data_IF_553730553202
#
_entry.id   IF_553730553202
#
_cell.length_a   1.000
_cell.length_b   1.000
_cell.length_c   1.000
_cell.angle_alpha   90.00
_cell.angle_beta   90.00
_cell.angle_gamma   90.00
#
_symmetry.space_group_name_H-M   'P 1'
#
loop_
_entity.id
_entity.type
_entity.pdbx_description
1 polymer ?
#
# COMPACT_ATOMS: atom_id res chain seq x y z
N UNK A 1 10.02 18.86 -10.71
CA UNK A 1 8.74 18.02 -11.71
C UNK A 1 7.32 18.84 -11.35
N UNK A 2 6.83 19.01 -12.57
CA UNK A 2 5.39 19.76 -11.62
C UNK A 2 4.07 18.64 -11.59
N UNK A 3 4.35 18.21 -10.44
CA UNK A 3 2.61 17.15 -10.48
C UNK A 3 1.38 18.23 -10.14
N UNK A 4 0.79 19.36 -9.98
CA UNK A 4 0.10 20.14 -9.42
C UNK A 4 -1.17 19.87 -10.36
N UNK A 5 -2.61 19.80 -9.78
CA UNK A 5 -3.87 19.29 -10.19
C UNK A 5 -3.52 17.86 -10.50
N UNK A 6 -2.77 17.03 -9.94
CA UNK A 6 -2.89 15.42 -10.73
C UNK A 6 -3.47 14.59 -9.73
N UNK A 7 -4.06 13.77 -10.39
CA UNK A 7 -4.74 12.76 -9.30
C UNK A 7 -3.47 11.74 -8.90
N UNK A 8 -3.71 10.79 -7.62
CA UNK A 8 -2.94 9.64 -7.54
C UNK A 8 -3.91 8.74 -7.06
N UNK A 9 -4.19 7.92 -8.22
CA UNK A 9 -5.05 6.67 -8.02
C UNK A 9 -4.79 5.45 -8.58
N UNK A 10 -3.37 5.28 -9.12
CA UNK A 10 -2.61 4.25 -9.51
C UNK A 10 -1.22 4.34 -9.66
N UNK A 11 -0.29 3.23 -9.82
CA UNK A 11 1.10 3.84 -10.07
C UNK A 11 0.98 3.76 -11.51
N UNK A 12 0.07 3.01 -11.95
CA UNK A 12 0.04 2.88 -13.37
C UNK A 12 0.65 4.34 -14.55
N UNK A 13 -0.36 5.17 -13.51
CA UNK A 13 -0.37 6.66 -14.24
C UNK A 13 0.73 7.60 -14.27
N UNK A 14 1.57 6.99 -13.50
CA UNK A 14 3.17 7.70 -12.84
C UNK A 14 4.55 7.15 -13.97
N UNK A 15 5.33 7.91 -14.09
CA UNK A 15 6.89 7.38 -14.93
C UNK A 15 7.58 6.76 -13.65
N UNK A 16 8.31 6.53 -14.05
CA UNK A 16 9.39 5.93 -12.83
C UNK A 16 10.28 6.97 -12.34
N UNK A 17 10.84 7.87 -13.11
CA UNK A 17 11.32 9.26 -12.65
C UNK A 17 10.10 9.84 -11.59
N UNK A 18 8.87 10.04 -11.87
CA UNK A 18 7.68 10.93 -11.27
C UNK A 18 7.45 9.57 -10.09
N UNK A 19 7.65 8.62 -9.89
CA UNK A 19 7.91 7.95 -8.48
C UNK A 19 8.50 8.05 -7.76
N UNK A 20 9.28 8.31 -8.16
CA UNK A 20 11.39 8.59 -7.65
C UNK A 20 11.13 9.81 -7.06
N UNK A 21 10.67 10.55 -7.76
CA UNK A 21 10.67 12.42 -7.05
C UNK A 21 9.38 12.37 -5.98
N UNK A 22 8.36 11.46 -6.35
CA UNK A 22 7.80 11.43 -4.93
C UNK A 22 8.42 10.90 -3.78
N UNK A 23 9.31 9.71 -4.18
CA UNK A 23 9.69 9.12 -2.27
C UNK A 23 11.46 9.75 -2.70
N UNK A 24 11.81 10.57 -2.96
CA UNK A 24 12.77 11.44 -2.53
C UNK A 24 12.21 12.56 -1.76
N UNK A 25 11.11 13.55 -2.31
CA UNK A 25 10.41 14.68 -1.43
C UNK A 25 9.55 14.15 -0.32
N UNK A 26 9.40 12.42 -0.73
CA UNK A 26 8.80 11.73 1.03
C UNK A 26 10.15 12.09 2.14
N UNK A 27 11.28 11.62 1.85
CA UNK A 27 12.71 11.58 2.37
C UNK A 27 13.05 12.67 2.79
N UNK A 28 13.27 13.67 1.91
CA UNK A 28 13.48 15.12 2.51
C UNK A 28 12.42 15.43 3.28
N UNK A 29 11.12 15.44 3.15
CA UNK A 29 9.72 15.86 4.62
C UNK A 29 10.30 15.28 5.37
N UNK A 30 10.42 14.07 5.64
CA UNK A 30 11.04 12.40 6.60
C UNK A 30 11.99 13.84 7.46
N UNK A 31 13.16 13.79 6.87
CA UNK A 31 14.28 14.34 7.56
C UNK A 31 14.15 16.07 8.21
N UNK A 32 13.57 16.54 7.29
CA UNK A 32 12.30 18.24 8.00
C UNK A 32 11.90 17.87 9.28
N UNK A 33 10.84 16.74 9.33
CA UNK A 33 9.88 16.57 10.55
C UNK A 33 11.01 15.90 11.60
N UNK A 34 12.09 15.02 11.14
CA UNK A 34 12.94 14.61 12.69
C UNK A 34 13.82 16.19 12.98
N UNK A 35 14.12 17.07 12.69
CA UNK A 35 14.85 18.09 12.55
C UNK A 35 14.12 19.21 13.09
N UNK A 36 12.46 18.93 13.21
CA UNK A 36 12.05 20.30 13.89
C UNK A 36 11.42 21.23 12.99
N UNK A 37 11.88 21.02 11.73
CA UNK A 37 11.58 21.94 10.46
C UNK A 37 10.46 22.02 9.87
N UNK A 38 9.27 23.37 10.11
CA UNK A 38 8.05 23.52 9.73
C UNK A 38 8.18 23.36 8.20
N UNK A 39 7.16 22.95 7.61
CA UNK A 39 6.85 22.62 6.42
C UNK A 39 5.38 22.81 5.83
N UNK A 40 5.02 23.84 6.93
CA UNK A 40 3.45 24.34 6.45
C UNK A 40 2.97 25.35 5.21
N UNK A 41 3.59 24.84 4.57
CA UNK A 41 3.28 25.93 2.99
C UNK A 41 2.14 25.75 1.89
N UNK A 42 1.44 24.96 2.40
CA UNK A 42 -0.24 24.35 2.31
C UNK A 42 -0.98 25.34 3.31
N UNK A 43 -0.87 26.54 4.45
CA UNK A 43 -1.77 26.76 5.17
C UNK A 43 -2.74 27.32 4.40
N UNK A 44 -3.86 27.41 5.71
CA UNK A 44 -5.47 27.41 5.13
C UNK A 44 -5.84 27.09 4.16
N UNK A 45 -5.27 25.79 3.29
CA UNK A 45 -6.25 24.88 2.35
C UNK A 45 -6.62 23.90 3.30
N UNK A 46 -7.93 23.03 2.81
CA UNK A 46 -8.32 21.67 3.73
C UNK A 46 -8.53 20.43 2.80
N UNK A 47 -8.57 19.57 3.13
CA UNK A 47 -8.86 18.24 2.65
C UNK A 47 -9.76 17.55 3.04
N UNK A 48 -10.39 16.33 2.40
CA UNK A 48 -11.63 15.93 3.12
C UNK A 48 -11.10 14.62 2.59
N UNK A 49 -11.28 13.28 3.64
CA UNK A 49 -10.59 12.42 4.12
C UNK A 49 -12.14 11.09 4.29
N UNK A 50 -12.49 10.91 2.85
CA UNK A 50 -13.93 9.92 2.69
C UNK A 50 -13.20 8.19 3.00
N UNK A 51 -13.75 7.58 3.94
CA UNK A 51 -13.71 6.58 4.57
C UNK A 51 -15.18 5.19 4.14
N UNK A 52 -15.14 4.89 3.85
CA UNK A 52 -15.66 3.60 3.05
C UNK A 52 -15.44 2.44 3.97
N UNK A 53 -14.12 1.84 4.04
CA UNK A 53 -13.48 1.31 4.56
C UNK A 53 -12.19 0.99 5.77
N UNK A 54 -12.46 1.99 7.08
CA UNK A 54 -11.96 2.14 8.07
C UNK A 54 -10.58 1.72 7.92
N UNK A 55 -9.67 2.97 8.75
CA UNK A 55 -8.22 2.58 8.55
C UNK A 55 -7.93 3.36 10.03
N UNK A 56 -7.29 2.97 10.80
CA UNK A 56 -6.56 3.74 11.77
C UNK A 56 -5.18 4.67 11.19
N UNK A 57 -4.03 3.47 10.47
CA UNK A 57 -3.00 4.30 10.04
C UNK A 57 -3.29 4.91 8.57
N UNK A 58 -4.38 4.93 7.64
CA UNK A 58 -4.40 5.57 6.62
C UNK A 58 -4.47 6.95 7.34
N UNK A 59 -5.66 7.07 8.07
CA UNK A 59 -6.57 8.02 8.66
C UNK A 59 -5.32 9.13 9.46
N UNK A 60 -4.76 8.95 10.54
CA UNK A 60 -3.72 9.41 11.12
C UNK A 60 -2.70 9.84 10.15
N UNK A 61 -2.31 9.21 9.01
CA UNK A 61 -1.18 9.19 7.98
C UNK A 61 -1.63 10.44 7.29
N UNK A 62 -2.62 10.61 6.60
CA UNK A 62 -3.37 11.69 6.25
C UNK A 62 -3.54 12.76 7.01
N UNK A 63 -3.87 12.80 8.61
CA UNK A 63 -4.36 13.81 9.26
C UNK A 63 -2.77 14.27 9.46
N UNK A 64 -2.31 13.14 10.07
CA UNK A 64 -0.89 14.35 10.49
C UNK A 64 -0.16 14.67 9.52
N UNK A 65 -0.25 14.57 8.17
CA UNK A 65 0.62 14.62 6.72
C UNK A 65 -0.29 15.95 6.31
N UNK A 66 -1.62 16.36 6.28
CA UNK A 66 -1.94 17.64 6.30
C UNK A 66 -1.84 18.39 6.93
N UNK A 67 -1.60 17.99 8.41
CA UNK A 67 -1.54 19.34 9.39
C UNK A 67 -0.11 19.73 9.23
N UNK A 68 0.58 18.70 9.24
CA UNK A 68 2.14 18.76 9.09
C UNK A 68 2.18 20.43 8.02
N UNK A 69 1.59 20.12 6.84
CA UNK A 69 1.50 20.79 5.97
C UNK A 69 0.24 22.24 6.19
N UNK A 70 0.29 22.56 7.04
CA UNK A 70 -0.73 23.70 7.48
C UNK A 70 -2.16 23.69 7.16
N UNK A 71 -2.72 22.38 6.51
CA UNK A 71 -3.94 22.39 6.02
C UNK A 71 -4.64 21.47 7.39
N UNK A 72 -6.38 21.97 7.23
CA UNK A 72 -7.41 21.68 7.77
C UNK A 72 -7.66 20.20 7.15
N UNK A 73 -8.41 19.13 8.17
CA UNK A 73 -8.95 18.05 7.57
C UNK A 73 -10.37 18.23 7.89
N UNK A 74 -10.90 17.19 7.23
CA UNK A 74 -12.78 16.44 7.42
C UNK A 74 -12.86 14.85 7.06
N UNK A 75 -12.81 14.39 7.87
CA UNK A 75 -13.06 13.03 8.05
C UNK A 75 -14.61 12.70 8.15
N UNK A 76 -14.87 11.89 6.83
CA UNK A 76 -16.67 11.49 6.36
C UNK A 76 -16.13 9.94 6.73
N UNK A 77 -16.73 9.36 7.88
CA UNK A 77 -16.92 7.98 7.87
C UNK A 77 -18.14 7.61 7.25
N UNK A 78 -18.47 6.43 6.82
CA UNK A 78 -19.54 5.56 6.57
C UNK A 78 -20.96 5.83 7.24
N UNK A 79 -20.85 6.28 8.42
CA UNK A 79 -21.80 6.71 9.21
C UNK A 79 -22.85 8.07 9.03
N UNK A 80 -21.29 8.51 9.25
CA UNK A 80 -21.89 10.55 8.41
C UNK A 80 -21.99 10.55 7.37
N UNK A 81 -21.71 10.05 6.10
CA UNK A 81 -21.63 10.36 4.88
C UNK A 81 -23.24 9.99 4.53
N UNK A 82 -23.31 10.86 2.89
CA UNK A 82 -24.66 10.44 2.47
C UNK A 82 -24.22 9.43 1.15
N UNK A 83 -22.45 8.99 0.88
CA UNK A 83 -22.06 9.05 -0.49
C UNK A 83 -22.48 7.67 -0.89
N UNK A 84 -23.16 7.43 -1.80
CA UNK A 84 -23.88 6.47 -2.62
C UNK A 84 -24.48 5.53 -2.10
N UNK A 85 -25.57 6.38 -1.13
CA UNK A 85 -26.60 5.99 -0.57
C UNK A 85 -27.94 7.03 -1.24
N UNK A 86 -27.67 8.46 -0.63
CA UNK A 86 -28.86 9.09 -0.87
C UNK A 86 -28.09 10.25 -2.10
N UNK A 87 -26.53 10.30 -1.72
CA UNK A 87 -26.23 11.33 -3.17
C UNK A 87 -25.39 10.42 -4.07
N UNK A 88 -25.38 10.81 -5.18
CA UNK A 88 -24.51 9.99 -6.37
C UNK A 88 -22.96 10.31 -6.08
N UNK A 89 -22.10 9.55 -6.07
CA UNK A 89 -20.70 9.54 -5.86
C UNK A 89 -20.21 10.91 -7.13
N UNK A 90 -20.78 11.23 -8.22
CA UNK A 90 -20.83 12.47 -9.50
C UNK A 90 -20.88 13.42 -8.31
N UNK A 91 -22.43 13.83 -7.67
CA UNK A 91 -22.88 14.82 -7.12
C UNK A 91 -21.89 15.28 -5.89
N UNK A 92 -21.36 14.41 -5.31
CA UNK A 92 -20.81 14.14 -4.20
C UNK A 92 -19.36 14.90 -4.23
N UNK A 93 -18.74 14.46 -5.18
CA UNK A 93 -17.06 15.12 -5.98
C UNK A 93 -17.18 16.52 -6.41
N UNK A 94 -18.71 17.09 -6.79
CA UNK A 94 -18.88 18.15 -7.18
C UNK A 94 -18.72 18.88 -6.38
N UNK A 95 -19.58 18.58 -5.05
CA UNK A 95 -19.96 19.01 -3.48
C UNK A 95 -18.54 19.85 -2.81
N UNK A 96 -17.93 18.78 -2.30
CA UNK A 96 -16.63 18.45 -2.12
C UNK A 96 -15.34 19.50 -2.88
N UNK A 97 -15.03 18.96 -4.02
CA UNK A 97 -14.27 19.42 -5.06
C UNK A 97 -14.40 21.56 -4.91
N UNK A 98 -15.84 21.96 -4.71
CA UNK A 98 -16.16 23.17 -3.79
C UNK A 98 -15.89 23.82 -2.55
N UNK A 99 -15.34 22.83 -1.52
CA UNK A 99 -15.27 22.94 -0.33
C UNK A 99 -13.69 22.61 0.35
N UNK A 100 -12.95 22.16 -0.63
CA UNK A 100 -11.47 21.36 -0.42
C UNK A 100 -10.92 21.51 -1.47
N UNK A 101 -9.65 21.43 -1.36
CA UNK A 101 -8.46 21.33 -2.17
C UNK A 101 -8.15 19.93 -2.83
N UNK A 102 -8.00 19.05 -2.10
CA UNK A 102 -8.06 17.45 -2.01
C UNK A 102 -9.04 16.64 -1.33
N UNK A 103 -9.03 15.48 -2.20
CA UNK A 103 -10.03 14.87 -1.36
C UNK A 103 -9.03 13.37 -1.57
N UNK A 104 -9.22 12.80 -0.06
CA UNK A 104 -8.56 11.10 -0.53
C UNK A 104 -10.07 9.95 -0.10
N UNK A 105 -9.63 9.30 -0.68
CA UNK A 105 -10.97 7.97 -0.87
C UNK A 105 -10.10 6.47 -0.67
N UNK A 106 -10.58 6.32 0.67
CA UNK A 106 -10.58 4.79 1.09
C UNK A 106 -12.12 3.90 0.43
N UNK A 107 -11.55 3.16 -0.22
CA UNK A 107 -13.39 2.37 -0.17
C UNK A 107 -12.81 0.75 -0.51
N UNK A 108 -13.73 0.67 -1.51
CA UNK A 108 -13.92 -0.67 -2.60
C UNK A 108 -13.91 -0.44 -3.61
N UNK A 109 -14.43 -0.50 -4.77
CA UNK A 109 -14.06 -0.55 -6.60
C UNK A 109 -13.19 0.47 -6.46
N UNK A 110 -12.73 0.16 -7.86
CA UNK A 110 -11.47 1.43 -8.33
C UNK A 110 -12.31 2.34 -9.21
N UNK A 111 -13.32 1.86 -9.61
CA UNK A 111 -14.18 2.73 -10.54
C UNK A 111 -15.19 3.86 -9.84
N UNK A 112 -15.02 3.56 -8.25
CA UNK A 112 -15.51 4.90 -7.20
C UNK A 112 -14.79 6.21 -7.31
N UNK A 113 -13.42 5.43 -6.95
CA UNK A 113 -12.70 6.88 -6.83
C UNK A 113 -12.44 7.68 -8.27
N UNK A 114 -12.19 6.97 -9.40
CA UNK A 114 -12.15 7.17 -10.89
C UNK A 114 -13.10 8.06 -11.10
N UNK A 115 -14.83 7.82 -10.62
CA UNK A 115 -15.31 8.45 -10.58
C UNK A 115 -15.56 9.93 -9.70
N UNK A 116 -14.90 9.85 -8.64
CA UNK A 116 -14.44 11.31 -7.56
C UNK A 116 -13.43 12.03 -8.72
N UNK A 117 -12.46 11.66 -9.11
CA UNK A 117 -11.48 12.31 -9.90
C UNK A 117 -11.65 12.86 -10.68
N UNK A 118 -12.51 11.78 -11.90
CA UNK A 118 -13.02 12.79 -13.14
C UNK A 118 -14.19 14.15 -12.41
N UNK A 119 -14.98 14.23 -11.77
CA UNK A 119 -15.81 15.15 -11.37
C UNK A 119 -15.65 16.06 -10.32
N UNK A 120 -14.50 16.02 -9.13
CA UNK A 120 -14.15 17.12 -8.32
C UNK A 120 -13.52 17.97 -8.46
N UNK A 121 -12.65 18.28 -9.69
CA UNK A 121 -12.19 19.23 -10.46
C UNK A 121 -10.92 19.64 -9.06
N UNK A 122 -10.73 18.80 -8.44
CA UNK A 122 -9.56 19.00 -7.53
C UNK A 122 -8.66 17.49 -7.64
N UNK A 123 -7.47 17.56 -6.99
CA UNK A 123 -6.76 16.42 -6.70
C UNK A 123 -8.03 15.19 -5.98
N UNK A 124 -7.98 14.24 -6.43
CA UNK A 124 -7.90 13.22 -5.54
C UNK A 124 -6.89 11.65 -5.28
N UNK A 125 -7.29 11.47 -4.35
CA UNK A 125 -5.54 10.42 -3.88
C UNK A 125 -6.85 9.06 -3.25
N UNK A 126 -5.80 8.14 -3.95
CA UNK A 126 -6.35 6.52 -3.54
C UNK A 126 -5.81 6.35 -2.39
N UNK A 127 -6.44 6.26 -1.22
CA UNK A 127 -6.07 5.39 -0.07
C UNK A 127 -6.09 3.92 0.00
N UNK A 128 -6.64 3.58 -0.64
CA UNK A 128 -6.85 2.13 -1.12
C UNK A 128 -8.60 1.95 -1.79
N UNK A 129 -8.25 1.20 -2.82
CA UNK A 129 -9.16 0.25 -2.99
C UNK A 129 -9.30 -1.32 -2.96
N UNK A 130 -10.07 -2.22 -3.21
CA UNK A 130 -9.76 -3.34 -4.16
C UNK A 130 -8.47 -3.59 -4.79
N UNK A 131 -8.41 -2.83 -6.04
CA UNK A 131 -7.59 -3.19 -6.66
C UNK A 131 -6.29 -2.66 -6.85
N UNK A 132 -6.30 -0.81 -5.64
CA UNK A 132 -4.74 -0.58 -5.84
C UNK A 132 -4.71 -0.50 -4.27
N UNK A 133 -3.66 0.29 -3.76
CA UNK A 133 -3.12 0.99 -2.84
C UNK A 133 -1.70 1.54 -3.13
N UNK A 134 -1.51 2.74 -4.00
CA UNK A 134 -0.61 3.62 -4.43
C UNK A 134 -0.11 4.13 -3.22
N UNK A 135 -0.62 4.57 -2.03
CA UNK A 135 -0.07 5.48 -1.18
C UNK A 135 0.52 4.46 -0.42
N UNK A 136 0.59 3.24 -0.46
CA UNK A 136 1.44 2.24 0.65
C UNK A 136 2.67 2.11 -0.58
N UNK A 137 2.55 1.69 -1.60
CA UNK A 137 3.81 1.31 -2.52
C UNK A 137 4.74 2.56 -2.50
N UNK A 138 4.61 4.07 -2.19
CA UNK A 138 5.40 5.45 -1.89
C UNK A 138 6.03 4.87 -0.72
N UNK A 139 5.51 4.69 0.33
CA UNK A 139 6.05 3.55 1.75
C UNK A 139 6.89 2.65 1.56
N UNK A 140 6.95 1.49 1.21
CA UNK A 140 7.42 0.28 0.85
C UNK A 140 8.69 0.94 -0.35
N UNK A 141 8.52 1.85 -0.97
CA UNK A 141 9.95 1.97 -1.98
C UNK A 141 10.52 2.64 -1.25
N UNK A 142 10.36 4.06 -0.23
CA UNK A 142 10.69 4.82 0.71
C UNK A 142 11.73 3.63 1.95
N UNK A 143 11.13 3.01 2.24
CA UNK A 143 11.16 1.91 3.24
C UNK A 143 12.43 1.05 2.79
N UNK A 144 12.63 -0.20 1.42
CA UNK A 144 13.61 -0.66 0.45
C UNK A 144 14.87 0.30 1.18
N UNK A 145 14.49 1.32 0.11
CA UNK A 145 15.65 2.24 -0.42
C UNK A 145 16.37 2.60 1.11
N UNK A 146 15.83 3.57 2.19
CA UNK A 146 16.31 3.44 3.48
C UNK A 146 17.29 2.38 3.89
N UNK A 147 16.67 0.76 3.96
CA UNK A 147 17.07 -0.06 4.86
C UNK A 147 18.20 -1.08 3.50
N UNK A 148 18.02 -0.88 1.88
CA UNK A 148 19.17 -1.24 0.95
C UNK A 148 19.85 -0.70 0.02
N UNK A 149 19.69 0.92 0.24
CA UNK A 149 20.41 2.17 -0.16
C UNK A 149 19.80 1.93 -1.61
N UNK A 150 18.83 1.44 -2.30
CA UNK A 150 18.84 1.24 -3.69
C UNK A 150 17.36 0.54 -4.25
N UNK A 151 16.81 0.54 -5.67
CA UNK A 151 15.55 0.15 -5.95
C UNK A 151 15.85 -0.73 -7.29
N UNK A 152 16.34 -0.19 -8.15
CA UNK A 152 16.39 -1.15 -9.22
C UNK A 152 17.85 -2.31 -8.96
N UNK A 153 17.07 -3.40 -9.98
CA UNK A 153 17.69 -5.13 -8.99
C UNK A 153 17.43 -5.47 -7.99
N UNK A 154 16.25 -4.83 -6.91
CA UNK A 154 16.27 -5.21 -5.17
C UNK A 154 15.25 -6.52 -6.27
N UNK A 155 15.41 -7.67 -5.45
CA UNK A 155 14.33 -9.04 -5.75
C UNK A 155 13.18 -8.78 -4.65
N UNK A 156 11.83 -8.68 -4.95
CA UNK A 156 10.60 -8.24 -3.99
C UNK A 156 10.07 -10.14 -4.38
N UNK A 157 9.29 -10.09 -3.06
CA UNK A 157 8.78 -11.79 -3.32
C UNK A 157 7.62 -11.10 -2.54
N UNK A 158 6.55 -11.57 -3.40
CA UNK A 158 5.42 -11.42 -2.34
C UNK A 158 4.78 -12.65 -2.27
N UNK A 159 4.64 -12.83 -1.13
CA UNK A 159 3.83 -14.16 -0.48
C UNK A 159 2.42 -13.86 0.24
N UNK A 160 1.55 -15.34 -0.47
CA UNK A 160 0.48 -14.96 -0.72
C UNK A 160 -0.63 -14.61 -1.51
N UNK A 161 -1.75 -13.96 -1.29
CA UNK A 161 -2.75 -13.91 -2.35
C UNK A 161 -2.37 -12.70 -3.01
N UNK A 162 -2.25 -12.78 -4.39
CA UNK A 162 -1.26 -11.62 -5.04
C UNK A 162 -2.67 -11.19 -5.95
N UNK A 163 -3.57 -11.22 -6.02
CA UNK A 163 -5.06 -10.79 -6.80
C UNK A 163 -5.40 -9.69 -6.86
N UNK A 164 -5.51 -9.04 -5.39
CA UNK A 164 -6.02 -7.78 -4.98
C UNK A 164 -4.72 -6.59 -4.61
N UNK A 165 -5.05 -5.79 -3.87
CA UNK A 165 -4.36 -4.32 -4.21
C UNK A 165 -3.03 -4.14 -3.91
N UNK A 166 -2.41 -5.09 -3.20
CA UNK A 166 -1.51 -5.31 -2.65
C UNK A 166 -0.09 -6.14 -3.89
N UNK A 167 -0.71 -6.96 -4.19
CA UNK A 167 -0.26 -7.65 -5.31
C UNK A 167 -0.03 -7.33 -6.22
N UNK A 168 -1.31 -6.54 -6.75
CA UNK A 168 -1.39 -5.58 -8.02
C UNK A 168 -0.30 -4.45 -8.22
N UNK A 169 -0.35 -3.83 -7.05
CA UNK A 169 0.66 -2.56 -6.75
C UNK A 169 1.84 -2.80 -6.53
N UNK A 170 2.27 -3.56 -5.80
CA UNK A 170 3.60 -4.12 -5.38
C UNK A 170 4.11 -4.33 -7.32
N UNK A 171 3.57 -5.68 -7.87
CA UNK A 171 4.11 -5.61 -9.41
C UNK A 171 3.76 -4.48 -10.26
N UNK A 172 3.09 -3.41 -9.99
CA UNK A 172 2.99 -2.49 -10.76
C UNK A 172 4.70 -1.74 -10.37
N UNK A 173 5.03 -1.12 -9.32
CA UNK A 173 5.41 -0.71 -8.46
C UNK A 173 7.32 -0.94 -8.85
N UNK A 174 7.46 -2.50 -8.58
CA UNK A 174 8.53 -3.36 -9.26
C UNK A 174 8.83 -3.24 -10.26
N UNK A 175 7.90 -3.19 -11.52
CA UNK A 175 7.95 -3.08 -13.03
C UNK A 175 8.16 -1.96 -13.49
N UNK A 176 7.71 -0.88 -13.05
CA UNK A 176 8.53 0.25 -13.54
C UNK A 176 9.79 1.23 -13.06
N UNK A 177 10.48 0.37 -11.56
CA UNK A 177 11.51 0.81 -11.39
C UNK A 177 12.58 -0.09 -11.20
N UNK A 178 12.66 -1.30 -12.19
CA UNK A 178 13.27 -1.92 -12.19
C UNK A 178 14.02 -2.82 -11.37
N UNK A 179 12.72 -3.41 -10.63
CA UNK A 179 12.92 -4.28 -9.52
C UNK A 179 12.56 -5.65 -10.33
N UNK A 180 12.89 -6.65 -9.41
CA UNK A 180 12.72 -8.26 -9.82
C UNK A 180 10.88 -8.32 -8.82
N UNK A 181 9.90 -8.77 -9.27
CA UNK A 181 9.06 -9.10 -8.86
C UNK A 181 8.69 -10.39 -8.69
N UNK A 182 8.13 -11.03 -7.95
CA UNK A 182 7.87 -12.43 -7.32
C UNK A 182 6.80 -12.63 -6.88
N UNK A 183 5.41 -13.36 -7.52
CA UNK A 183 4.63 -13.56 -6.83
C UNK A 183 4.56 -15.01 -6.58
N UNK A 184 4.84 -15.45 -4.90
CA UNK A 184 5.01 -17.05 -4.63
C UNK A 184 3.32 -17.18 -3.79
N UNK A 185 2.70 -17.48 -4.54
CA UNK A 185 1.44 -18.59 -4.53
C UNK A 185 1.05 -20.11 -5.35
N UNK A 186 -0.63 -19.85 -4.53
CA UNK A 186 -1.17 -21.38 -5.43
C UNK A 186 -2.01 -20.20 -7.14
N UNK A 187 -1.44 -21.16 -8.16
CA UNK A 187 -1.88 -20.10 -9.13
C UNK A 187 -3.25 -19.53 -9.34
N UNK A 188 -4.15 -19.84 -8.49
CA UNK A 188 -5.37 -19.35 -8.29
C UNK A 188 -5.48 -18.12 -7.65
N UNK A 189 -4.42 -17.97 -6.72
CA UNK A 189 -4.14 -16.55 -6.46
C UNK A 189 -3.14 -15.97 -7.46
N UNK A 190 -2.56 -15.72 -8.30
CA UNK A 190 -1.97 -14.97 -9.08
C UNK A 190 -2.60 -13.93 -9.84
N UNK A 191 -1.92 -12.82 -9.81
CA UNK A 191 -2.15 -11.78 -10.52
C UNK A 191 -3.20 -11.60 -11.57
N UNK A 192 -4.30 -11.05 -12.02
CA UNK A 192 -5.01 -10.80 -13.55
C UNK A 192 -3.76 -11.00 -14.35
N UNK A 193 -4.24 -11.23 -15.43
CA UNK A 193 -2.97 -11.59 -16.47
C UNK A 193 -2.99 -10.56 -17.85
N UNK A 194 -4.02 -9.88 -17.73
CA UNK A 194 -3.69 -8.58 -18.32
C UNK A 194 -2.96 -7.64 -17.52
N UNK A 195 -2.85 -7.73 -16.17
CA UNK A 195 -2.19 -6.37 -15.40
C UNK A 195 -0.92 -7.19 -15.32
N UNK A 196 -0.35 -8.37 -15.62
CA UNK A 196 0.74 -9.32 -15.79
C UNK A 196 1.80 -9.07 -16.74
N UNK A 197 0.46 -8.67 -18.36
CA UNK A 197 1.05 -8.87 -19.37
C UNK A 197 1.81 -7.36 -19.45
N UNK A 198 0.87 -6.25 -18.67
CA UNK A 198 1.21 -4.61 -18.45
C UNK A 198 2.45 -4.49 -17.72
N UNK A 199 2.81 -5.44 -16.93
CA UNK A 199 3.84 -5.17 -16.17
C UNK A 199 5.20 -5.73 -16.37
N UNK A 200 5.09 -6.93 -17.11
CA UNK A 200 5.83 -7.11 -17.99
C UNK A 200 6.47 -6.19 -19.42
N UNK A 201 5.80 -5.35 -19.75
CA UNK A 201 6.11 -5.03 -20.90
C UNK A 201 6.84 -3.48 -19.64
N UNK A 202 6.50 -2.98 -18.72
CA UNK A 202 6.88 -2.05 -18.04
C UNK A 202 8.63 -2.53 -17.41
N UNK A 203 8.31 -3.97 -16.99
CA UNK A 203 10.08 -4.20 -16.71
C UNK A 203 10.77 -4.21 -17.79
N UNK A 204 10.52 -4.85 -19.15
CA UNK A 204 11.10 -4.70 -20.53
C UNK A 204 11.67 -3.41 -20.61
N UNK A 205 11.45 -2.37 -20.25
CA UNK A 205 11.34 -0.80 -20.33
C UNK A 205 12.63 -0.44 -19.04
N UNK A 206 12.46 -0.95 -18.00
CA UNK A 206 12.79 -0.53 -16.76
C UNK A 206 13.95 -1.58 -16.42
N UNK A 207 14.43 -2.74 -17.16
CA UNK A 207 15.36 -3.58 -16.54
C UNK A 207 14.72 -4.62 -15.82
N UNK A 208 13.61 -4.41 -15.06
CA UNK A 208 13.05 -5.51 -14.42
C UNK A 208 13.13 -6.64 -14.60
N UNK A 209 11.84 -7.69 -13.77
CA UNK A 209 10.93 -8.44 -14.01
C UNK A 209 10.48 -9.23 -13.38
N UNK A 210 8.99 -9.72 -13.57
CA UNK A 210 7.85 -10.81 -13.00
C UNK A 210 8.22 -11.82 -13.71
N UNK A 211 7.61 -12.50 -11.95
CA UNK A 211 7.69 -13.54 -12.13
C UNK A 211 6.56 -14.52 -11.31
N UNK A 212 5.64 -15.28 -11.43
CA UNK A 212 4.75 -16.17 -10.68
C UNK A 212 5.33 -18.06 -10.71
N UNK A 213 5.07 -17.97 -9.32
CA UNK A 213 5.41 -19.29 -9.00
C UNK A 213 4.85 -19.82 -7.65
N UNK A 214 4.67 -21.51 -7.81
CA UNK A 214 3.95 -22.13 -6.73
C UNK A 214 5.37 -22.58 -5.80
N UNK A 215 6.76 -22.40 -6.30
CA UNK A 215 7.75 -23.13 -5.64
C UNK A 215 8.09 -22.23 -4.31
N UNK A 216 8.06 -22.31 -3.11
CA UNK A 216 8.32 -21.59 -2.25
C UNK A 216 9.79 -21.20 -2.06
N UNK A 217 10.46 -22.15 -2.32
CA UNK A 217 12.20 -22.12 -2.35
C UNK A 217 12.97 -21.63 -3.36
N UNK A 218 12.21 -21.66 -4.34
CA UNK A 218 12.62 -21.47 -5.83
C UNK A 218 12.52 -19.84 -6.14
N UNK A 219 11.11 -19.20 -5.78
CA UNK A 219 10.40 -18.04 -5.26
C UNK A 219 11.45 -17.00 -4.19
N UNK A 220 11.49 -17.68 -3.24
CA UNK A 220 12.11 -16.51 -2.12
C UNK A 220 13.84 -16.97 -2.04
N UNK A 221 14.27 -17.50 -2.41
CA UNK A 221 16.12 -17.97 -3.03
C UNK A 221 16.35 -16.61 -3.11
N UNK A 222 17.84 -16.19 -2.78
CA UNK A 222 18.28 -14.96 -2.69
C UNK A 222 17.53 -13.43 -2.89
N UNK A 223 16.31 -13.59 -1.97
CA UNK A 223 15.12 -12.19 -2.04
C UNK A 223 16.16 -11.52 -1.02
N UNK A 224 15.87 -10.23 -1.93
CA UNK A 224 16.28 -9.26 -0.67
C UNK A 224 15.26 -8.46 -0.16
N UNK A 225 13.77 -8.28 -0.20
CA UNK A 225 12.36 -8.75 0.50
C UNK A 225 11.19 -9.53 0.21
N UNK A 226 10.95 -9.92 1.45
CA UNK A 226 9.83 -10.48 1.48
C UNK A 226 8.80 -9.99 2.30
N UNK A 227 7.79 -10.11 1.27
CA UNK A 227 6.43 -9.47 1.72
C UNK A 227 5.46 -10.00 1.78
N UNK A 228 4.70 -9.95 2.72
CA UNK A 228 3.38 -10.46 3.37
C UNK A 228 2.02 -9.68 3.32
N UNK A 229 1.05 -10.24 3.10
CA UNK A 229 -0.38 -9.06 3.85
C UNK A 229 -1.16 -10.59 4.41
N UNK A 230 -2.22 -10.11 5.12
CA UNK A 230 -3.32 -10.94 5.62
C UNK A 230 -4.41 -11.57 4.66
N UNK A 231 -4.56 -13.68 5.28
CA UNK A 231 -4.82 -14.23 4.02
C UNK A 231 -5.99 -13.90 3.60
N UNK A 232 -6.93 -13.21 4.18
CA UNK A 232 -8.49 -12.41 3.91
C UNK A 232 -8.33 -11.34 4.46
N UNK A 233 -8.50 -10.44 3.29
CA UNK A 233 -8.69 -9.07 3.03
C UNK A 233 -10.25 -8.95 4.25
N UNK A 234 -10.76 -7.36 4.59
CA UNK A 234 -11.16 -6.75 5.41
C UNK A 234 -12.45 -6.30 4.46
N UNK A 235 -13.44 -7.26 4.91
CA UNK A 235 -14.45 -7.13 4.22
C UNK A 235 -15.14 -8.44 3.30
N UNK A 236 -14.23 -9.57 3.51
CA UNK A 236 -14.29 -10.86 2.54
C UNK A 236 -15.47 -11.42 3.54
N UNK A 237 -15.97 -12.69 3.16
CA UNK A 237 -17.06 -13.03 4.16
C UNK A 237 -16.41 -14.29 4.88
N UNK A 238 -17.19 -14.63 5.99
CA UNK A 238 -15.96 -15.50 6.68
C UNK A 238 -16.19 -16.95 6.25
N UNK A 239 -16.76 -17.58 5.13
CA UNK A 239 -16.44 -18.79 4.83
C UNK A 239 -15.03 -19.05 3.88
N UNK A 240 -14.41 -17.67 3.35
CA UNK A 240 -13.36 -17.90 2.85
C UNK A 240 -12.38 -18.34 4.09
N UNK A 241 -12.00 -18.36 5.11
CA UNK A 241 -11.47 -18.33 5.92
C UNK A 241 -10.41 -19.96 5.93
N UNK A 242 -10.95 -20.75 5.81
CA UNK A 242 -11.00 -22.59 5.92
C UNK A 242 -10.03 -22.93 4.56
N UNK A 243 -10.76 -22.30 3.16
CA UNK A 243 -9.85 -22.28 2.25
C UNK A 243 -8.46 -22.00 2.16
N UNK A 244 -8.68 -20.34 2.81
CA UNK A 244 -7.24 -19.60 2.38
C UNK A 244 -6.31 -20.03 3.59
N UNK A 245 -6.66 -20.76 4.89
CA UNK A 245 -5.73 -21.32 5.34
C UNK A 245 -5.10 -22.46 5.01
N UNK A 246 -5.97 -22.86 4.35
CA UNK A 246 -5.45 -24.14 4.01
C UNK A 246 -4.62 -24.57 2.90
N UNK A 247 -4.52 -23.74 2.10
CA UNK A 247 -4.20 -23.49 0.35
C UNK A 247 -2.88 -22.39 1.07
N UNK A 248 -2.89 -21.36 1.57
CA UNK A 248 -2.20 -20.03 1.52
C UNK A 248 -0.75 -21.03 2.85
N UNK A 249 -1.21 -21.64 3.77
CA UNK A 249 -0.54 -22.36 5.20
C UNK A 249 0.96 -22.24 4.64
N UNK A 250 1.20 -23.17 3.19
CA UNK A 250 2.44 -23.52 2.89
C UNK A 250 2.81 -22.53 2.47
N UNK A 251 2.66 -21.04 1.88
CA UNK A 251 3.33 -20.05 2.05
C UNK A 251 3.17 -18.55 3.24
N UNK A 252 3.25 -19.68 4.34
CA UNK A 252 3.56 -18.60 5.50
C UNK A 252 4.83 -18.14 5.44
N UNK A 253 5.48 -16.95 5.78
CA UNK A 253 6.56 -16.33 6.09
C UNK A 253 7.35 -16.71 7.41
N UNK A 254 8.16 -18.21 7.40
CA UNK A 254 8.81 -18.05 8.12
C UNK A 254 10.04 -17.89 8.60
N UNK A 255 10.93 -18.42 9.41
CA UNK A 255 12.48 -17.72 9.46
C UNK A 255 12.97 -19.20 8.52
N UNK A 256 12.66 -20.30 7.83
CA UNK A 256 13.30 -20.97 6.87
C UNK A 256 13.09 -20.40 5.82
N UNK A 257 11.89 -19.35 5.81
CA UNK A 257 11.48 -18.36 4.32
C UNK A 257 12.70 -17.31 4.61
N UNK A 258 12.81 -16.76 5.61
CA UNK A 258 13.68 -15.35 5.31
C UNK A 258 15.19 -16.01 5.69
N UNK A 259 15.71 -17.05 6.43
CA UNK A 259 17.00 -17.78 6.08
C UNK A 259 17.70 -18.07 4.12
N UNK A 260 16.62 -18.87 3.57
CA UNK A 260 16.32 -18.77 1.97
C UNK A 260 16.49 -17.73 1.65
N UNK A 261 16.20 -16.68 1.71
CA UNK A 261 16.14 -15.24 0.82
C UNK A 261 17.59 -14.90 1.62
N UNK A 262 18.11 -14.91 2.72
CA UNK A 262 19.49 -14.63 3.27
C UNK A 262 19.27 -13.59 4.28
N UNK A 263 20.91 -13.41 5.25
CA UNK A 263 20.55 -12.47 6.32
C UNK A 263 20.71 -10.90 5.98
N UNK A 264 20.57 -10.55 4.62
CA UNK A 264 20.38 -9.24 4.41
C UNK A 264 19.06 -8.98 4.00
N UNK A 265 18.18 -10.17 4.00
CA UNK A 265 16.77 -9.63 3.55
C UNK A 265 15.74 -8.61 4.36
N UNK A 266 14.95 -8.42 3.92
CA UNK A 266 14.10 -7.69 4.85
C UNK A 266 12.83 -7.70 4.57
N UNK A 267 12.07 -8.02 5.83
CA UNK A 267 10.66 -8.03 5.84
C UNK A 267 9.27 -7.18 6.41
N UNK A 268 8.50 -7.10 5.29
CA UNK A 268 7.42 -5.93 4.95
C UNK A 268 5.99 -6.74 5.04
N UNK A 269 5.10 -5.88 5.45
CA UNK A 269 3.46 -6.03 6.21
C UNK A 269 3.25 -4.74 5.78
N UNK A 270 2.42 -4.83 5.04
CA UNK A 270 1.13 -3.15 4.90
C UNK A 270 0.53 -3.06 6.40
N UNK A 271 0.22 -4.26 7.19
CA UNK A 271 -0.68 -4.41 8.76
C UNK A 271 -1.53 -3.84 8.43
N UNK A 272 -2.89 -4.41 9.07
CA UNK A 272 -2.70 -5.57 10.48
C UNK A 272 -1.89 -7.22 9.89
N UNK A 273 -0.99 -7.39 11.00
CA UNK A 273 -0.53 -8.44 10.73
C UNK A 273 -0.88 -9.92 11.68
N UNK A 274 -1.68 -11.00 11.61
CA UNK A 274 -1.86 -12.40 12.56
C UNK A 274 -0.47 -12.96 12.97
N UNK A 275 0.16 -12.50 13.42
CA UNK A 275 1.25 -13.03 13.84
C UNK A 275 1.31 -13.82 15.36
N UNK A 276 0.37 -13.24 16.39
CA UNK A 276 -0.10 -13.46 17.50
C UNK A 276 -1.07 -14.19 17.79
N UNK A 277 -2.31 -13.84 19.13
CA UNK A 277 -3.25 -14.09 19.52
C UNK A 277 -3.81 -12.82 20.43
N UNK A 278 -2.79 -11.56 20.30
CA UNK A 278 -3.35 -10.26 20.80
C UNK A 278 -4.39 -9.53 20.10
N UNK A 279 -4.72 -10.07 18.81
CA UNK A 279 -5.95 -9.48 18.78
C UNK A 279 -7.24 -9.75 18.59
N UNK A 280 -8.22 -9.57 18.82
CA UNK A 280 -9.68 -10.21 18.75
C UNK A 280 -10.01 -11.17 17.78
N UNK A 281 -9.70 -10.63 16.22
CA UNK A 281 -9.85 -11.84 15.03
C UNK A 281 -8.62 -13.01 15.19
N UNK A 282 -7.35 -12.54 15.26
CA UNK A 282 -5.88 -13.21 15.73
C UNK A 282 -6.75 -14.56 16.62
N UNK A 283 -7.27 -14.35 17.79
CA UNK A 283 -7.52 -15.27 18.68
C UNK A 283 -8.62 -16.46 18.04
N UNK A 284 -9.74 -15.69 18.14
CA UNK A 284 -10.96 -16.14 17.46
C UNK A 284 -10.37 -17.27 16.31
N UNK A 285 -9.80 -16.32 15.26
CA UNK A 285 -9.72 -17.49 14.36
C UNK A 285 -8.41 -18.63 14.61
N UNK A 286 -7.74 -18.01 15.17
CA UNK A 286 -6.64 -19.03 16.32
C UNK A 286 -7.45 -19.87 16.58
N UNK A 287 -8.36 -20.10 17.73
CA UNK A 287 -9.05 -21.22 18.53
C UNK A 287 -9.92 -21.74 17.77
N UNK A 288 -10.83 -21.05 16.40
CA UNK A 288 -11.28 -21.92 15.45
C UNK A 288 -10.60 -23.03 14.88
N UNK A 289 -9.13 -22.62 14.07
CA UNK A 289 -8.76 -23.58 13.44
C UNK A 289 -7.14 -23.88 13.93
N UNK A 290 -7.20 -24.25 14.96
CA UNK A 290 -6.32 -24.16 16.29
C UNK A 290 -4.67 -23.61 15.10
N UNK A 291 -4.51 -22.43 15.17
CA UNK A 291 -3.20 -21.85 14.65
C UNK A 291 -2.91 -20.92 15.84
N UNK A 292 -1.56 -20.73 16.03
CA UNK A 292 -0.73 -19.47 16.86
C UNK A 292 -0.22 -18.28 15.55
N UNK A 293 -0.42 -18.63 14.68
CA UNK A 293 0.02 -17.63 13.50
C UNK A 293 -0.17 -17.80 11.98
N UNK A 294 -0.66 -16.98 11.53
CA UNK A 294 -1.01 -16.87 10.14
C UNK A 294 0.09 -16.67 9.02
N UNK A 295 -0.28 -15.71 8.44
CA UNK A 295 0.75 -15.59 7.35
C UNK A 295 2.24 -14.92 7.48
N UNK A 296 2.36 -14.98 8.76
CA UNK A 296 3.28 -14.67 9.15
C UNK A 296 3.78 -15.40 10.68
N UNK A 297 5.43 -15.70 11.12
CA UNK A 297 5.02 -16.19 12.25
C UNK A 297 5.85 -15.04 13.18
N UNK A 298 5.52 -15.04 14.35
CA UNK A 298 6.19 -13.98 15.13
C UNK A 298 7.17 -13.63 15.40
N UNK A 299 8.25 -14.65 15.30
CA UNK A 299 9.44 -15.15 15.33
C UNK A 299 10.09 -14.18 14.30
N UNK A 300 9.50 -14.65 13.12
CA UNK A 300 9.65 -12.77 11.77
C UNK A 300 9.31 -11.80 12.06
N UNK A 301 8.09 -11.40 12.47
CA UNK A 301 7.42 -10.59 12.83
C UNK A 301 8.42 -9.64 14.15
N UNK A 302 9.07 -10.11 15.25
CA UNK A 302 9.70 -9.43 15.70
C UNK A 302 11.19 -9.22 15.39
N UNK A 303 11.52 -9.63 14.51
CA UNK A 303 13.12 -9.71 14.19
C UNK A 303 13.52 -8.63 13.61
N UNK A 304 14.98 -8.69 13.86
CA UNK A 304 16.05 -7.16 13.41
C UNK A 304 15.37 -7.45 11.87
N UNK A 305 14.93 -8.09 11.04
CA UNK A 305 14.81 -8.77 9.54
C UNK A 305 13.63 -7.74 9.35
N UNK A 306 12.71 -7.55 10.37
CA UNK A 306 11.51 -6.99 10.05
C UNK A 306 11.36 -5.29 10.06
N UNK A 307 11.30 -4.87 9.39
CA UNK A 307 10.81 -3.11 8.94
C UNK A 307 9.61 -2.88 9.17
N UNK A 308 8.75 -3.38 9.47
CA UNK A 308 7.37 -2.84 9.16
C UNK A 308 6.45 -1.56 9.80
N UNK A 309 7.42 -1.75 11.06
CA UNK A 309 7.19 -0.08 11.72
C UNK A 309 7.48 1.30 11.09
N UNK A 310 8.91 0.72 10.24
CA UNK A 310 9.38 1.85 9.79
C UNK A 310 8.35 2.38 8.28
N UNK A 311 8.28 1.25 7.51
CA UNK A 311 6.88 1.00 6.30
C UNK A 311 5.92 1.74 6.91
N UNK A 312 5.50 1.60 8.03
CA UNK A 312 4.17 2.32 8.85
C UNK A 312 4.51 3.71 8.94
N UNK A 313 5.25 3.97 9.52
CA UNK A 313 5.87 5.70 9.50
C UNK A 313 5.95 6.06 8.32
N UNK A 314 6.59 5.32 7.39
CA UNK A 314 7.06 6.06 6.12
C UNK A 314 5.27 6.39 5.18
N UNK A 315 4.46 5.88 5.51
CA UNK A 315 2.88 6.03 5.28
C UNK A 315 2.88 7.29 4.91
N UNK A 316 2.97 8.30 6.48
CA UNK A 316 3.08 9.60 6.68
C UNK A 316 3.58 10.40 5.70
N UNK A 317 4.79 10.02 5.74
CA UNK A 317 5.80 10.90 5.23
C UNK A 317 5.48 10.76 3.19
N UNK A 318 5.47 10.03 2.71
CA UNK A 318 4.79 9.32 1.48
C UNK A 318 3.17 10.29 1.10
N UNK A 319 2.64 9.98 1.70
CA UNK A 319 1.47 10.87 1.81
C UNK A 319 1.34 12.22 1.67
N UNK A 320 2.55 12.92 2.83
CA UNK A 320 2.81 14.25 2.76
C UNK A 320 3.26 14.82 1.54
N UNK A 321 4.24 13.95 0.98
CA UNK A 321 4.75 14.40 -0.30
C UNK A 321 3.54 14.42 -1.54
N UNK A 322 2.96 13.14 -1.69
CA UNK A 322 1.99 13.06 -2.43
C UNK A 322 1.18 14.72 -2.36
N UNK A 323 0.89 14.71 -1.35
CA UNK A 323 -0.10 15.63 -0.92
C UNK A 323 0.13 17.35 -1.19
N UNK A 324 1.70 17.92 -0.90
CA UNK A 324 2.44 18.91 -1.04
C UNK A 324 2.69 18.65 -2.72
N UNK A 325 3.25 17.74 -3.84
CA UNK A 325 3.45 17.79 -5.34
C UNK A 325 2.26 17.80 -5.68
N UNK A 326 0.74 17.61 -5.26
CA UNK A 326 -0.16 17.56 -6.33
C UNK A 326 -0.81 18.64 -5.82
N UNK A 327 -0.84 19.83 -4.70
CA UNK A 327 -1.48 20.68 -4.30
C UNK A 327 -0.49 21.88 -4.57
N UNK A 328 0.67 21.80 -5.54
CA UNK A 328 1.32 22.76 -5.48
C UNK A 328 2.30 23.33 -4.34
N UNK A 329 2.73 22.54 -3.26
CA UNK A 329 3.32 23.08 -2.30
C UNK A 329 5.00 23.97 -2.45
#
# INVERSE_FOLDING_TARGET
MDLKGRNFLTLKDFTAEEIIYLVDLAAELKEKKKKGIPVDTLRGKNVALIFEKTSTRTRCAFEVAAHDLGMGTTYLDPSGSQIGKKESIRDTARVLGRMFEGIEYRGFGQEIVEELARYAGVPVWNGLTNEYHPTQMLADMLTIREHLGHLKGVKLVYMGDARYNMGNSLMIACAKLGMHFVACAPEKYFPNAALVEDCQDYAKESGGSITLTEDVKAGTKDADVIYTDVWVSMGEPDEVWEERIRELTPYKVTKEVMENAGEKAIFLHCLPAFHDWETKIGKEMGERFNLKEMEVTDEVFESEQSVVFDEAENRMHTIKAVMAATLGA
#
